data_IF_406211845688
#
_entry.id   IF_406211845688
#
_cell.length_a   1.000
_cell.length_b   1.000
_cell.length_c   1.000
_cell.angle_alpha   90.00
_cell.angle_beta   90.00
_cell.angle_gamma   90.00
#
_symmetry.space_group_name_H-M   'P 1'
#
loop_
_entity.id
_entity.type
_entity.pdbx_description
1 polymer ?
#
# COMPACT_ATOMS: atom_id res chain seq x y z
N UNK A 1 -29.60 31.87 -16.18
CA UNK A 1 -29.92 31.45 -14.70
C UNK A 1 -28.68 30.65 -13.66
N UNK A 2 -27.66 30.71 -13.32
CA UNK A 2 -26.67 30.57 -13.01
C UNK A 2 -26.97 29.20 -11.63
N UNK A 3 -26.44 28.37 -11.84
CA UNK A 3 -26.53 27.10 -11.28
C UNK A 3 -25.07 27.03 -9.95
N UNK A 4 -25.67 27.65 -9.05
CA UNK A 4 -24.89 27.73 -8.12
C UNK A 4 -24.19 26.47 -7.77
N UNK A 5 -23.30 25.83 -8.05
CA UNK A 5 -22.39 24.74 -7.89
C UNK A 5 -22.15 25.20 -6.52
N UNK A 6 -22.33 24.01 -5.48
CA UNK A 6 -21.84 23.88 -4.05
C UNK A 6 -20.30 23.09 -3.79
N UNK A 7 -19.25 23.76 -3.26
CA UNK A 7 -18.34 23.83 -3.40
C UNK A 7 -18.06 22.25 -2.84
N UNK A 8 -16.98 21.52 -3.38
CA UNK A 8 -16.59 20.40 -3.09
C UNK A 8 -15.79 20.45 -1.40
N UNK A 9 -15.73 19.55 -0.85
CA UNK A 9 -15.51 19.48 1.12
C UNK A 9 -13.61 19.77 0.63
N UNK A 10 -13.21 19.30 -0.51
CA UNK A 10 -11.49 19.75 -0.77
C UNK A 10 -11.84 21.08 -1.08
N UNK A 11 -12.28 21.84 -1.77
CA UNK A 11 -12.32 23.37 -1.66
C UNK A 11 -12.75 24.64 -0.72
N UNK A 12 -14.06 23.36 0.38
CA UNK A 12 -13.77 24.29 1.95
C UNK A 12 -12.57 23.95 2.58
N UNK A 13 -12.31 22.87 2.83
CA UNK A 13 -10.97 22.70 3.41
C UNK A 13 -9.23 23.51 2.78
N UNK A 14 -8.98 23.64 1.85
CA UNK A 14 -8.50 24.66 0.99
C UNK A 14 -8.80 25.99 1.50
N UNK A 15 -9.86 26.60 1.79
CA UNK A 15 -10.67 27.75 2.05
C UNK A 15 -10.67 27.97 3.72
N UNK A 16 -10.66 26.81 4.56
CA UNK A 16 -10.31 27.02 5.79
C UNK A 16 -8.93 26.79 6.21
N UNK A 17 -8.32 26.10 5.81
CA UNK A 17 -6.41 26.23 5.92
C UNK A 17 -6.05 27.70 5.65
N UNK A 18 -6.67 28.21 4.65
CA UNK A 18 -6.32 29.64 4.60
C UNK A 18 -6.65 30.84 5.25
N UNK A 19 -7.51 30.47 6.62
CA UNK A 19 -7.73 31.16 7.45
C UNK A 19 -6.38 31.18 9.26
N UNK A 20 -6.40 32.32 9.44
CA UNK A 20 -5.95 32.66 10.75
C UNK A 20 -5.74 31.03 11.59
N UNK A 21 -7.30 30.16 11.77
CA UNK A 21 -6.85 28.81 11.97
C UNK A 21 -6.32 27.79 11.37
N UNK A 22 -6.12 28.40 10.05
CA UNK A 22 -5.34 27.06 9.11
C UNK A 22 -3.58 27.38 9.96
N UNK A 23 -3.01 28.57 10.04
CA UNK A 23 -1.68 28.95 10.67
C UNK A 23 -1.22 27.78 11.91
N UNK A 24 -2.75 28.08 13.12
CA UNK A 24 -2.54 27.74 14.21
C UNK A 24 -2.28 25.73 13.69
N UNK A 25 -3.09 25.32 13.00
CA UNK A 25 -2.62 23.81 11.94
C UNK A 25 -1.53 23.29 11.47
N UNK A 26 -1.25 24.33 10.73
CA UNK A 26 -0.21 24.07 10.43
C UNK A 26 1.43 24.51 11.38
N UNK A 27 1.29 24.50 12.28
CA UNK A 27 2.35 24.69 13.71
C UNK A 27 3.19 23.53 13.53
N UNK A 28 4.48 23.62 14.12
CA UNK A 28 5.23 22.46 14.71
C UNK A 28 5.04 21.23 15.40
N UNK A 29 3.46 21.67 16.43
CA UNK A 29 2.69 20.64 17.03
C UNK A 29 2.00 19.80 15.63
N UNK A 30 1.89 20.25 15.29
CA UNK A 30 0.89 19.77 13.70
C UNK A 30 2.17 18.16 13.28
N UNK A 31 3.52 18.67 12.99
CA UNK A 31 4.32 17.91 12.25
C UNK A 31 4.57 17.07 13.16
N UNK A 32 4.76 17.46 14.79
CA UNK A 32 4.90 16.03 15.60
C UNK A 32 4.22 15.56 15.64
N UNK A 33 2.63 15.69 15.54
CA UNK A 33 1.68 14.55 16.04
C UNK A 33 1.57 13.95 14.50
N UNK A 34 1.36 14.61 13.57
CA UNK A 34 1.57 13.54 12.46
C UNK A 34 2.85 12.70 11.73
N UNK A 35 3.97 13.75 12.08
CA UNK A 35 4.95 12.26 12.67
C UNK A 35 5.01 10.82 13.32
N UNK A 36 4.64 11.24 14.65
CA UNK A 36 4.49 10.02 15.69
C UNK A 36 3.43 9.34 15.09
N UNK A 37 2.30 9.77 14.36
CA UNK A 37 1.06 8.87 14.09
C UNK A 37 1.65 8.25 13.08
N UNK A 38 2.53 8.62 11.81
CA UNK A 38 2.67 7.75 10.96
C UNK A 38 3.85 6.78 11.29
N UNK A 39 4.85 7.02 12.18
CA UNK A 39 6.02 6.59 13.16
C UNK A 39 5.44 5.40 14.18
N UNK A 40 4.50 5.45 14.76
CA UNK A 40 4.22 5.19 15.53
C UNK A 40 2.72 4.11 15.29
N UNK A 41 2.11 4.53 14.29
CA UNK A 41 0.78 4.00 14.30
C UNK A 41 0.69 3.37 12.65
N UNK A 42 0.76 4.17 11.88
CA UNK A 42 0.30 4.08 10.37
C UNK A 42 1.67 2.94 9.94
N UNK A 43 2.96 3.21 10.33
CA UNK A 43 3.83 2.00 9.67
C UNK A 43 3.71 0.88 10.28
N UNK A 44 3.60 0.48 11.42
CA UNK A 44 2.95 -0.44 12.47
C UNK A 44 2.21 -1.76 11.72
N UNK A 45 0.93 -0.70 11.37
CA UNK A 45 -0.35 -1.21 10.52
C UNK A 45 -0.17 -1.32 9.13
N UNK A 46 0.74 -0.88 8.55
CA UNK A 46 0.90 -1.29 7.14
C UNK A 46 1.71 -2.45 6.98
N UNK A 47 2.78 -2.54 7.82
CA UNK A 47 3.83 -3.90 8.51
C UNK A 47 2.87 -5.15 8.26
N UNK A 48 2.02 -5.04 9.18
CA UNK A 48 1.13 -5.91 9.78
C UNK A 48 -0.09 -6.46 8.39
N UNK A 49 -0.56 -5.53 7.72
CA UNK A 49 -1.10 -5.61 6.35
C UNK A 49 -0.10 -5.88 4.87
N UNK A 50 1.31 -5.69 5.35
CA UNK A 50 2.08 -6.50 4.29
C UNK A 50 2.16 -7.82 4.70
N UNK A 51 2.22 -8.40 5.79
CA UNK A 51 2.33 -9.53 6.25
C UNK A 51 1.09 -10.54 6.05
N UNK A 52 -0.13 -10.02 6.29
CA UNK A 52 -1.42 -10.45 5.42
C UNK A 52 -1.45 -10.76 4.09
N UNK A 53 -0.56 -9.55 3.25
CA UNK A 53 -0.44 -10.00 1.63
C UNK A 53 0.57 -11.16 1.59
N UNK A 54 1.37 -11.10 2.18
CA UNK A 54 2.55 -12.60 2.20
C UNK A 54 1.89 -13.53 2.17
N UNK A 55 1.22 -13.71 3.91
CA UNK A 55 0.52 -14.75 3.77
C UNK A 55 -0.57 -15.64 3.41
N UNK A 56 -1.07 -14.68 2.18
CA UNK A 56 -2.38 -15.51 1.63
C UNK A 56 -3.15 -15.79 2.08
N UNK A 57 -3.73 -15.54 3.42
CA UNK A 57 -4.72 -16.61 3.94
C UNK A 57 -4.25 -16.99 4.86
N UNK A 58 -3.32 -17.56 4.67
CA UNK A 58 -2.51 -18.86 5.90
C UNK A 58 -2.82 -17.85 7.50
N UNK A 59 -2.83 -18.64 8.42
CA UNK A 59 -2.73 -17.83 9.85
C UNK A 59 -1.39 -18.11 10.07
N UNK A 60 -0.45 -18.84 10.31
CA UNK A 60 0.89 -19.49 10.33
C UNK A 60 1.84 -18.69 9.70
N UNK A 61 1.69 -18.59 8.08
CA UNK A 61 2.29 -17.44 7.58
C UNK A 61 2.16 -16.17 7.96
N UNK A 62 1.04 -15.50 8.10
CA UNK A 62 1.03 -14.60 9.08
C UNK A 62 1.80 -14.54 10.47
N UNK A 63 2.07 -14.97 10.98
CA UNK A 63 2.58 -14.98 12.02
C UNK A 63 3.74 -14.95 11.88
N UNK A 64 4.43 -15.88 10.78
CA UNK A 64 5.65 -15.79 10.91
C UNK A 64 6.22 -14.46 10.33
N UNK A 65 5.45 -14.19 9.20
CA UNK A 65 6.09 -12.46 8.32
C UNK A 65 5.47 -11.83 8.86
N UNK A 66 4.74 -11.88 10.41
CA UNK A 66 4.48 -10.44 11.18
C UNK A 66 5.79 -10.31 12.56
N UNK A 67 6.19 -11.99 12.30
CA UNK A 67 6.91 -11.55 13.38
C UNK A 67 6.08 -10.98 14.83
N UNK A 68 5.37 -12.47 15.00
CA UNK A 68 4.06 -12.06 16.18
C UNK A 68 3.79 -13.71 16.78
N UNK A 69 4.22 -13.69 18.24
CA UNK A 69 3.76 -14.71 18.79
C UNK A 69 2.46 -15.45 18.28
N UNK A 70 2.01 -16.06 18.36
CA UNK A 70 0.54 -16.63 17.96
C UNK A 70 -0.04 -16.90 19.58
N UNK A 71 -1.15 -16.39 19.79
CA UNK A 71 -2.37 -16.50 20.76
C UNK A 71 -3.47 -17.23 20.68
N UNK A 72 -4.30 -17.97 21.00
CA UNK A 72 -5.32 -18.65 20.95
C UNK A 72 -6.48 -17.59 20.80
N UNK A 73 -7.20 -16.24 21.14
CA UNK A 73 -7.76 -15.26 21.45
C UNK A 73 -7.39 -14.83 19.79
N UNK A 74 -6.07 -14.51 19.36
CA UNK A 74 -5.60 -13.86 18.36
C UNK A 74 -6.13 -14.79 16.98
N UNK A 75 -5.73 -16.09 17.18
CA UNK A 75 -5.93 -16.99 15.84
C UNK A 75 -6.83 -17.02 15.74
N UNK A 76 -8.13 -16.77 16.29
CA UNK A 76 -9.81 -17.00 16.14
C UNK A 76 -9.86 -15.73 15.90
N UNK A 77 -10.13 -14.49 15.97
CA UNK A 77 -9.82 -13.18 14.86
C UNK A 77 -9.27 -12.81 13.55
N UNK A 78 -8.05 -13.60 13.74
CA UNK A 78 -7.25 -13.57 12.43
C UNK A 78 -7.73 -13.96 11.04
N UNK A 79 -7.93 -15.17 11.67
CA UNK A 79 -9.13 -15.80 10.20
C UNK A 79 -9.95 -15.10 9.85
N UNK A 80 -10.97 -14.48 10.63
CA UNK A 80 -11.66 -13.98 10.27
C UNK A 80 -10.86 -12.75 9.33
N UNK A 81 -10.34 -11.93 9.48
CA UNK A 81 -9.59 -10.46 9.16
C UNK A 81 -8.92 -10.87 7.82
N UNK A 82 -8.21 -12.59 7.87
CA UNK A 82 -7.48 -12.66 6.68
C UNK A 82 -8.87 -13.59 5.50
N UNK A 83 -9.31 -13.40 5.94
CA UNK A 83 -10.81 -14.25 5.30
C UNK A 83 -11.36 -12.94 4.27
N UNK A 84 -11.70 -11.97 5.14
CA UNK A 84 -11.94 -11.06 4.35
C UNK A 84 -10.98 -9.37 3.64
N UNK A 85 -9.93 -10.10 3.73
CA UNK A 85 -8.01 -9.51 3.15
C UNK A 85 -8.71 -10.20 2.06
N UNK A 86 -8.59 -11.68 1.88
CA UNK A 86 -8.39 -11.83 0.67
C UNK A 86 -9.59 -11.31 0.05
N UNK A 87 -11.28 -11.94 0.12
CA UNK A 87 -11.91 -11.08 -0.20
C UNK A 87 -11.68 -9.92 -1.02
N UNK A 88 -11.43 -8.61 -0.03
CA UNK A 88 -11.26 -7.45 -0.81
C UNK A 88 -9.93 -7.14 -1.87
N UNK A 89 -8.87 -8.02 -1.37
CA UNK A 89 -7.81 -8.45 -2.38
C UNK A 89 -7.99 -8.82 -4.07
N UNK A 90 -8.71 -10.04 -3.76
CA UNK A 90 -9.41 -10.34 -5.31
C UNK A 90 -10.16 -9.27 -6.08
N UNK A 91 -10.88 -8.94 -5.26
CA UNK A 91 -11.96 -7.71 -5.96
C UNK A 91 -11.48 -6.62 -6.37
N UNK A 92 -9.76 -6.12 -5.56
CA UNK A 92 -9.51 -5.59 -6.11
C UNK A 92 -8.68 -5.84 -7.17
N UNK A 93 -8.28 -6.86 -7.65
CA UNK A 93 -7.34 -7.52 -8.00
C UNK A 93 -8.51 -7.10 -9.63
N UNK A 94 -9.45 -7.53 -9.54
CA UNK A 94 -10.48 -7.93 -11.20
C UNK A 94 -10.99 -6.40 -11.25
N UNK A 95 -11.03 -5.27 -10.19
CA UNK A 95 -11.81 -4.16 -10.72
C UNK A 95 -10.28 -2.86 -11.37
N UNK A 96 -8.77 -3.93 -10.95
CA UNK A 96 -7.43 -3.21 -12.14
C UNK A 96 -7.58 -4.17 -13.18
N UNK A 97 -8.06 -5.11 -13.07
CA UNK A 97 -7.87 -5.36 -14.58
C UNK A 97 -8.62 -4.88 -15.39
N UNK A 98 -10.24 -4.96 -15.00
CA UNK A 98 -11.08 -4.14 -15.77
C UNK A 98 -10.74 -2.69 -15.75
N UNK A 99 -10.72 -1.89 -15.16
CA UNK A 99 -9.95 -0.69 -15.69
C UNK A 99 -8.71 -0.77 -16.42
N UNK A 100 -8.14 -1.64 -16.53
CA UNK A 100 -6.61 -2.10 -17.34
C UNK A 100 -7.91 -2.01 -18.69
N UNK A 101 -8.39 -3.08 -18.92
CA UNK A 101 -8.94 -3.22 -20.18
C UNK A 101 -10.14 -2.10 -20.45
N UNK A 102 -10.47 -1.51 -19.88
CA UNK A 102 -11.08 0.23 -20.64
C UNK A 102 -9.89 1.27 -20.95
N UNK A 103 -9.16 1.26 -20.09
CA UNK A 103 -7.83 2.23 -20.52
C UNK A 103 -7.01 1.81 -21.63
N UNK A 104 -6.06 0.49 -22.11
CA UNK A 104 -5.65 -0.04 -22.46
C UNK A 104 -6.10 -0.72 -23.54
N UNK A 105 -7.53 -0.92 -23.77
CA UNK A 105 -8.06 -1.65 -24.96
C UNK A 105 -8.06 -1.22 -25.99
N UNK A 106 -8.82 -2.02 -27.20
CA UNK A 106 -8.53 -2.01 -28.75
C UNK A 106 -9.32 -0.41 -29.10
N UNK A 107 -10.19 -0.25 -28.29
CA UNK A 107 -11.01 0.97 -28.09
C UNK A 107 -11.00 2.23 -27.37
N UNK A 108 -10.89 3.37 -27.56
CA UNK A 108 -11.00 4.88 -26.93
C UNK A 108 -12.00 4.45 -26.05
N UNK A 109 -12.49 4.54 -24.56
CA UNK A 109 -13.14 4.36 -23.39
C UNK A 109 -14.30 5.73 -23.84
N UNK A 110 -15.58 5.83 -23.87
CA UNK A 110 -16.20 6.87 -23.19
C UNK A 110 -15.75 7.46 -22.13
N UNK A 111 -16.21 9.25 -22.05
CA UNK A 111 -15.70 9.62 -20.70
C UNK A 111 -16.33 9.35 -20.08
N UNK A 112 -17.29 9.00 -19.93
CA UNK A 112 -18.40 8.64 -18.76
C UNK A 112 -17.62 7.15 -18.24
N UNK A 113 -17.51 5.97 -19.18
CA UNK A 113 -16.50 4.53 -18.79
C UNK A 113 -15.79 4.67 -18.14
N UNK A 114 -14.80 5.85 -18.61
CA UNK A 114 -13.31 6.10 -17.91
C UNK A 114 -13.17 6.60 -16.50
N UNK A 115 -14.32 7.47 -16.68
CA UNK A 115 -14.51 8.34 -15.06
C UNK A 115 -14.76 7.15 -13.82
N UNK A 116 -15.64 6.32 -14.50
CA UNK A 116 -16.48 5.34 -13.70
C UNK A 116 -15.64 4.23 -13.36
N UNK A 117 -15.04 3.99 -14.17
CA UNK A 117 -13.88 3.04 -13.82
C UNK A 117 -12.78 3.19 -12.57
N UNK A 118 -12.43 4.31 -13.26
CA UNK A 118 -11.10 5.05 -12.32
C UNK A 118 -11.83 5.45 -11.14
N UNK A 119 -13.13 5.80 -10.79
CA UNK A 119 -13.52 6.23 -9.18
C UNK A 119 -13.83 4.87 -8.57
N UNK A 120 -14.02 3.46 -9.84
CA UNK A 120 -14.31 2.26 -8.90
C UNK A 120 -12.57 1.85 -8.21
N UNK A 121 -11.51 1.78 -9.07
CA UNK A 121 -10.57 1.78 -9.06
C UNK A 121 -10.01 2.37 -7.66
N UNK A 122 -10.08 3.94 -7.41
CA UNK A 122 -9.93 4.52 -6.53
C UNK A 122 -10.49 3.83 -5.20
N UNK A 123 -11.89 3.75 -5.44
CA UNK A 123 -12.61 3.21 -4.01
C UNK A 123 -12.31 2.04 -3.93
N UNK A 124 -11.77 1.22 -4.40
CA UNK A 124 -11.61 -0.45 -4.06
C UNK A 124 -9.90 -0.41 -3.40
N UNK A 125 -9.19 0.22 -4.36
CA UNK A 125 -7.19 0.82 -3.55
C UNK A 125 -7.44 1.16 -2.07
N UNK A 126 -8.86 2.39 -1.62
CA UNK A 126 -8.93 3.01 -0.88
C UNK A 126 -9.60 2.27 0.31
N UNK A 127 -10.48 1.00 -0.04
CA UNK A 127 -10.66 0.01 0.75
C UNK A 127 -9.66 -0.96 1.20
N UNK A 128 -9.20 -1.45 0.26
CA UNK A 128 -8.01 -2.83 0.28
C UNK A 128 -7.09 -1.81 1.37
N UNK A 129 -6.79 -0.89 1.13
CA UNK A 129 -5.24 -0.08 1.93
C UNK A 129 -5.89 0.31 3.27
N UNK A 130 -7.11 0.51 3.33
CA UNK A 130 -8.14 0.94 5.28
C UNK A 130 -7.99 -0.53 5.31
N UNK A 131 -7.98 -1.42 5.10
CA UNK A 131 -8.12 -2.88 6.03
C UNK A 131 -6.52 -3.28 6.80
N UNK A 132 -5.56 -2.23 6.93
CA UNK A 132 -4.52 -1.81 7.58
C UNK A 132 -5.22 -1.46 9.13
N UNK A 133 -6.60 -0.97 9.24
CA UNK A 133 -7.09 -0.59 10.75
C UNK A 133 -7.81 -2.22 11.17
N UNK A 134 -7.47 -2.92 10.82
CA UNK A 134 -8.44 -4.42 10.89
C UNK A 134 -7.15 -5.07 12.43
N UNK A 135 -6.01 -4.48 11.95
CA UNK A 135 -4.73 -4.91 12.86
C UNK A 135 -5.22 -4.26 13.75
N UNK A 136 -5.41 -3.34 14.55
CA UNK A 136 -5.42 -2.38 15.68
C UNK A 136 -5.26 -3.49 16.45
N UNK A 137 -5.85 -4.10 17.01
CA UNK A 137 -5.83 -5.17 18.57
C UNK A 137 -4.85 -5.57 18.42
N UNK A 138 -4.40 -6.46 17.09
CA UNK A 138 -2.74 -7.21 16.96
C UNK A 138 -1.25 -6.30 17.22
N UNK A 139 -2.04 -4.89 17.25
CA UNK A 139 -0.53 -3.87 17.02
C UNK A 139 -0.99 -3.58 18.52
N UNK A 140 -1.85 -3.47 19.58
CA UNK A 140 -2.19 -3.20 20.58
C UNK A 140 -1.50 -4.53 21.45
N UNK A 141 -1.94 -5.31 21.36
CA UNK A 141 -1.29 -6.48 22.25
C UNK A 141 0.20 -6.94 21.72
N UNK A 142 0.89 -6.32 20.47
CA UNK A 142 2.29 -6.88 20.08
C UNK A 142 3.08 -5.37 20.10
N UNK A 143 3.84 -5.35 20.48
CA UNK A 143 5.47 -4.38 20.64
C UNK A 143 5.73 -4.61 18.36
N UNK A 144 4.55 -4.91 18.28
CA UNK A 144 5.36 -4.70 16.09
C UNK A 144 6.29 -3.75 15.49
N UNK A 145 7.49 -3.76 15.52
CA UNK A 145 8.36 -2.21 14.96
C UNK A 145 7.80 -2.32 13.98
N UNK A 146 8.13 -0.59 13.45
CA UNK A 146 7.37 0.22 12.24
C UNK A 146 7.67 -0.72 10.83
N UNK A 147 9.14 -1.22 11.00
CA UNK A 147 10.21 -1.57 9.49
C UNK A 147 10.65 -2.98 10.01
N UNK A 148 10.46 -4.01 9.21
CA UNK A 148 11.22 -4.95 9.28
C UNK A 148 12.64 -4.94 8.50
N UNK A 149 13.55 -4.79 9.77
CA UNK A 149 14.93 -4.28 9.05
C UNK A 149 15.65 -5.99 8.79
N UNK A 150 15.85 -5.95 7.64
CA UNK A 150 16.73 -6.99 7.06
C UNK A 150 17.92 -6.28 6.02
N UNK A 151 18.36 -5.51 6.69
CA UNK A 151 20.02 -4.49 5.90
C UNK A 151 21.05 -6.25 5.93
N UNK A 152 21.29 -6.72 4.70
CA UNK A 152 22.40 -7.68 4.10
C UNK A 152 23.77 -6.95 4.88
N UNK A 153 24.40 -8.21 5.16
CA UNK A 153 25.60 -8.01 5.43
C UNK A 153 26.22 -7.52 4.26
N UNK A 154 28.04 -6.46 4.99
CA UNK A 154 28.55 -6.30 4.00
C UNK A 154 28.61 -7.74 2.70
N UNK A 155 29.33 -8.44 3.43
CA UNK A 155 29.84 -10.11 2.89
C UNK A 155 28.44 -10.63 2.50
N UNK A 156 27.24 -10.39 2.51
CA UNK A 156 25.99 -11.05 1.79
C UNK A 156 26.23 -9.94 0.50
N UNK A 157 26.27 -8.59 0.66
CA UNK A 157 26.24 -7.42 -0.89
C UNK A 157 27.52 -7.97 -1.49
N UNK A 158 28.80 -8.40 -1.10
CA UNK A 158 29.93 -8.19 -1.80
C UNK A 158 29.69 -9.57 -2.70
N UNK A 159 28.82 -10.52 -2.14
CA UNK A 159 28.42 -11.91 -2.70
C UNK A 159 27.90 -11.53 -3.98
N UNK A 160 26.63 -10.62 -4.23
CA UNK A 160 26.36 -10.90 -4.72
C UNK A 160 26.35 -9.29 -5.66
N UNK A 161 26.79 -8.49 -5.22
CA UNK A 161 27.25 -7.17 -6.14
C UNK A 161 29.23 -7.03 -6.35
N UNK A 162 30.19 -7.63 -5.61
CA UNK A 162 31.66 -7.96 -5.24
C UNK A 162 31.76 -7.17 -6.94
N UNK A 163 32.16 -8.65 -7.73
CA UNK A 163 32.11 -8.50 -9.32
C UNK A 163 31.79 -8.08 -9.97
N UNK A 164 30.52 -6.98 -9.63
CA UNK A 164 30.52 -5.80 -10.17
C UNK A 164 31.59 -4.04 -9.91
N UNK A 165 31.99 -4.32 -8.48
CA UNK A 165 32.89 -2.99 -8.59
C UNK A 165 33.70 -3.11 -8.83
N UNK A 166 34.23 -4.45 -9.89
CA UNK A 166 35.97 -4.18 -11.15
C UNK A 166 35.26 -4.06 -12.57
N UNK A 167 34.41 -3.88 -12.61
CA UNK A 167 33.22 -4.09 -13.89
C UNK A 167 31.76 -3.20 -13.84
N UNK A 168 31.66 -1.90 -13.38
CA UNK A 168 30.30 -1.22 -13.08
C UNK A 168 29.61 -1.50 -14.36
N UNK A 169 30.52 -1.16 -15.24
CA UNK A 169 29.16 -1.01 -16.71
C UNK A 169 28.35 -2.69 -16.69
N UNK A 170 29.07 -3.65 -16.20
CA UNK A 170 27.82 -5.23 -16.72
C UNK A 170 27.31 -5.03 -15.57
N UNK A 171 26.90 -4.08 -14.51
CA UNK A 171 25.72 -4.42 -13.37
C UNK A 171 24.35 -4.04 -14.12
N UNK A 172 24.75 -2.82 -15.11
CA UNK A 172 23.77 -2.51 -16.09
C UNK A 172 24.00 -2.42 -17.78
N UNK A 173 24.46 -3.71 -17.82
CA UNK A 173 24.51 -4.11 -19.22
C UNK A 173 23.34 -4.96 -19.32
N UNK A 174 22.41 -5.55 -20.60
CA UNK A 174 21.21 -5.83 -21.17
C UNK A 174 21.74 -6.93 -21.32
N UNK A 175 21.24 -8.41 -21.25
CA UNK A 175 21.45 -9.59 -20.96
C UNK A 175 21.61 -9.79 -22.73
N UNK A 176 23.07 -10.74 -23.23
CA UNK A 176 23.30 -10.75 -24.48
C UNK A 176 23.11 -12.10 -24.17
N UNK A 177 22.53 -13.17 -25.50
CA UNK A 177 21.55 -12.24 -25.97
C UNK A 177 20.55 -11.70 -25.48
N UNK A 178 19.51 -11.01 -25.98
CA UNK A 178 18.17 -10.14 -25.31
C UNK A 178 17.77 -11.89 -25.09
N UNK A 179 16.67 -11.58 -24.48
CA UNK A 179 15.84 -12.44 -24.05
C UNK A 179 14.71 -12.24 -25.41
N UNK A 180 14.62 -13.58 -26.21
CA UNK A 180 13.52 -13.49 -27.17
C UNK A 180 12.28 -12.66 -26.63
N UNK A 181 11.48 -12.33 -27.27
CA UNK A 181 10.15 -11.17 -26.76
C UNK A 181 9.24 -11.85 -27.32
N UNK A 182 8.55 -12.79 -26.34
CA UNK A 182 7.12 -13.45 -27.00
C UNK A 182 5.91 -13.17 -27.62
N UNK A 183 5.89 -12.19 -26.23
CA UNK A 183 4.58 -10.85 -27.04
C UNK A 183 5.20 -9.41 -26.30
N UNK A 184 5.49 -8.33 -26.96
CA UNK A 184 4.84 -6.85 -26.24
C UNK A 184 3.53 -6.26 -26.17
N UNK A 185 3.19 -6.06 -25.08
CA UNK A 185 1.34 -5.71 -25.41
C UNK A 185 1.22 -4.39 -25.69
#
# INVERSE_FOLDING_TARGET
MTTLQRPSTQELLVAALRTPLGNLVARPWFDYIALNTVAYWFFPLSRLWAAARTAEGSVDGFFESAGVTPSPRLTGRLKRILSEFETVRHRMVSIEENWESIFFGANAPSPDAALHAEHERLTCRNRYNNLRRKFIALRLANNVQPVRWQIPSPADVDAVYGTMLADPAKAFAPPDPMPEVTVSH
#
